data_IF_483939993672
#
_entry.id   IF_483939993672
#
_cell.length_a   1.000
_cell.length_b   1.000
_cell.length_c   1.000
_cell.angle_alpha   90.00
_cell.angle_beta   90.00
_cell.angle_gamma   90.00
#
_symmetry.space_group_name_H-M   'P 1'
#
loop_
_entity.id
_entity.type
_entity.pdbx_description
1 polymer ?
#
# COMPACT_ATOMS: atom_id res chain seq x y z
N UNK A 1 7.62 5.50 14.89
CA UNK A 1 8.00 4.81 13.38
C UNK A 1 9.02 4.29 13.25
N UNK A 2 9.31 3.99 14.49
CA UNK A 2 10.87 4.03 15.12
C UNK A 2 11.07 2.73 14.97
N UNK A 3 10.65 1.94 15.47
CA UNK A 3 11.16 0.33 15.31
C UNK A 3 11.19 -0.82 14.30
N UNK A 4 10.20 -0.68 13.55
CA UNK A 4 10.54 -1.51 12.73
C UNK A 4 11.25 -0.80 11.65
N UNK A 5 11.25 0.32 11.54
CA UNK A 5 12.37 0.90 10.14
C UNK A 5 13.94 0.51 10.80
N UNK A 6 14.15 0.46 12.03
CA UNK A 6 15.86 0.49 12.50
C UNK A 6 15.92 -1.30 12.39
N UNK A 7 14.61 -2.00 12.62
CA UNK A 7 14.74 -4.04 12.51
C UNK A 7 14.92 -3.73 10.92
N UNK A 8 14.57 -3.36 9.83
CA UNK A 8 15.01 -3.53 8.57
C UNK A 8 16.34 -3.05 8.25
N UNK A 9 17.27 -1.80 8.83
CA UNK A 9 18.59 -1.53 8.75
C UNK A 9 19.30 -2.57 9.17
N UNK A 10 19.05 -3.70 10.06
CA UNK A 10 19.83 -4.52 10.86
C UNK A 10 20.49 -5.39 10.12
N UNK A 11 21.59 -5.70 9.44
CA UNK A 11 22.12 -6.93 9.19
C UNK A 11 22.77 -8.02 9.34
N UNK A 12 22.40 -7.75 10.93
CA UNK A 12 23.23 -8.83 11.95
C UNK A 12 21.95 -10.20 12.15
N UNK A 13 20.38 -9.88 11.99
CA UNK A 13 19.85 -10.61 11.74
C UNK A 13 18.52 -10.39 10.28
N UNK A 14 18.77 -11.20 9.32
CA UNK A 14 18.18 -11.04 8.40
C UNK A 14 16.87 -11.56 8.45
N UNK A 15 16.70 -12.52 8.92
CA UNK A 15 15.15 -13.26 8.96
C UNK A 15 14.60 -11.90 9.92
N UNK A 16 14.90 -11.61 11.01
CA UNK A 16 13.91 -10.47 11.39
C UNK A 16 13.96 -9.29 10.79
N UNK A 17 14.94 -8.27 10.01
CA UNK A 17 14.79 -7.83 9.20
C UNK A 17 13.73 -8.21 7.83
N UNK A 18 14.03 -8.79 6.79
CA UNK A 18 12.74 -9.56 6.10
C UNK A 18 11.29 -9.32 6.67
N UNK A 19 11.07 -10.29 8.09
CA UNK A 19 9.54 -9.89 9.10
C UNK A 19 9.39 -8.50 9.55
N UNK A 20 10.18 -7.54 9.69
CA UNK A 20 10.22 -6.02 10.14
C UNK A 20 9.81 -5.53 8.59
N UNK A 21 10.31 -6.10 7.14
CA UNK A 21 9.89 -5.34 5.76
C UNK A 21 8.59 -5.61 6.01
N UNK A 22 8.04 -7.13 6.01
CA UNK A 22 7.39 -7.51 5.44
C UNK A 22 6.17 -6.73 6.45
N UNK A 23 6.29 -6.37 7.71
CA UNK A 23 5.18 -6.02 8.37
C UNK A 23 5.18 -4.20 7.70
N UNK A 24 6.54 -3.82 7.67
CA UNK A 24 6.05 -2.28 7.32
C UNK A 24 5.80 -2.00 5.90
N UNK A 25 5.62 -3.17 4.82
CA UNK A 25 4.86 -3.28 3.28
C UNK A 25 3.46 -3.65 3.72
N UNK A 26 2.90 -4.22 4.49
CA UNK A 26 1.37 -4.22 5.25
C UNK A 26 1.14 -2.97 5.65
N UNK A 27 1.83 -2.72 6.89
CA UNK A 27 1.32 -0.81 7.12
C UNK A 27 1.37 0.26 5.56
N UNK A 28 2.62 -0.03 4.99
CA UNK A 28 2.67 1.17 3.93
C UNK A 28 1.04 0.72 2.84
N UNK A 29 0.60 -0.32 2.14
CA UNK A 29 -0.46 -0.63 1.76
C UNK A 29 -1.56 -0.25 2.31
N UNK A 30 -1.93 -0.76 3.58
CA UNK A 30 -3.09 -0.47 4.33
C UNK A 30 -2.98 1.47 4.50
N UNK A 31 -2.27 2.22 4.49
CA UNK A 31 -1.96 3.52 4.55
C UNK A 31 -2.25 3.95 3.20
N UNK A 32 -2.08 4.05 1.99
CA UNK A 32 -1.70 3.80 0.91
C UNK A 32 -3.67 3.82 0.17
N UNK A 33 -4.03 2.35 1.08
CA UNK A 33 -5.66 2.21 -0.15
C UNK A 33 -6.12 3.22 0.98
N UNK A 34 -6.14 3.84 2.49
CA UNK A 34 -6.63 4.64 3.01
C UNK A 34 -6.33 5.78 2.20
N UNK A 35 -5.15 6.61 1.70
CA UNK A 35 -5.19 7.81 1.05
C UNK A 35 -5.50 7.74 -0.24
N UNK A 36 -5.96 6.62 -0.96
CA UNK A 36 -6.34 6.44 -2.43
C UNK A 36 -8.11 6.77 -2.51
N UNK A 37 -8.42 6.02 -1.51
CA UNK A 37 -9.88 6.75 -0.88
C UNK A 37 -10.32 7.98 -0.88
N UNK A 38 -9.39 8.11 0.19
CA UNK A 38 -9.22 10.06 0.21
C UNK A 38 -8.82 10.66 -1.11
N UNK A 39 -7.96 10.44 -1.76
CA UNK A 39 -7.74 10.89 -2.96
C UNK A 39 -8.64 10.69 -3.91
N UNK A 40 -9.57 9.88 -3.92
CA UNK A 40 -11.32 9.64 -4.75
C UNK A 40 -12.09 10.47 -4.20
N UNK A 41 -12.32 10.69 -3.16
CA UNK A 41 -13.33 11.35 -2.09
C UNK A 41 -13.46 12.22 -2.57
N UNK A 42 -11.71 13.46 -2.89
CA UNK A 42 -11.35 14.89 -3.22
C UNK A 42 -11.76 15.25 -4.57
N UNK A 43 -12.13 13.75 -5.71
CA UNK A 43 -12.47 14.10 -6.82
C UNK A 43 -11.08 13.98 -7.67
N UNK A 44 -9.98 13.35 -7.31
CA UNK A 44 -8.81 12.93 -7.95
C UNK A 44 -8.82 11.94 -8.73
N UNK A 45 -9.02 11.85 -10.33
CA UNK A 45 -8.65 11.00 -11.10
C UNK A 45 -7.64 10.03 -10.81
N UNK A 46 -8.33 8.15 -11.11
CA UNK A 46 -7.79 7.56 -11.48
C UNK A 46 -6.05 7.57 -11.78
N UNK A 47 -6.18 8.19 -12.90
CA UNK A 47 -4.56 8.52 -13.57
C UNK A 47 -3.62 9.63 -12.95
N UNK A 48 -4.58 10.80 -12.15
CA UNK A 48 -3.62 11.68 -11.10
C UNK A 48 -3.38 10.42 -9.94
N UNK A 49 -4.03 9.70 -9.29
CA UNK A 49 -3.73 8.80 -8.52
C UNK A 49 -2.14 7.88 -8.99
N UNK A 50 -2.69 7.62 -10.26
CA UNK A 50 -1.63 6.54 -10.53
C UNK A 50 -0.16 7.53 -10.66
N UNK A 51 -0.07 8.34 -11.15
CA UNK A 51 1.26 9.69 -11.48
C UNK A 51 1.92 9.70 -10.15
N UNK A 52 0.78 10.17 -8.99
CA UNK A 52 1.33 10.66 -7.73
C UNK A 52 1.87 8.90 -6.71
N UNK A 53 1.25 7.77 -7.67
CA UNK A 53 1.76 6.38 -6.90
C UNK A 53 3.04 5.62 -7.94
N UNK A 54 3.75 6.66 -8.81
CA UNK A 54 4.78 5.99 -9.86
C UNK A 54 4.35 4.86 -10.85
N UNK A 55 3.41 4.43 -10.37
CA UNK A 55 2.53 2.93 -11.33
C UNK A 55 1.31 3.74 -12.72
N UNK A 56 1.28 2.77 -13.03
CA UNK A 56 0.29 2.74 -14.47
C UNK A 56 -1.66 2.92 -13.42
N UNK A 57 -1.90 3.59 -14.62
CA UNK A 57 -3.24 3.83 -14.35
C UNK A 57 -4.09 1.94 -14.08
N UNK A 58 -3.55 1.29 -15.48
CA UNK A 58 -4.20 -0.17 -14.95
C UNK A 58 -3.75 -0.47 -13.54
N UNK A 59 -2.67 -0.44 -13.06
CA UNK A 59 -2.37 -1.28 -11.89
C UNK A 59 -2.91 -0.91 -11.03
N UNK A 60 -3.30 0.42 -10.35
CA UNK A 60 -4.31 1.32 -9.71
C UNK A 60 -5.60 0.90 -9.71
N UNK A 61 -6.35 0.73 -10.96
CA UNK A 61 -7.29 0.37 -11.04
C UNK A 61 -7.52 -1.51 -10.90
N UNK A 62 -6.44 -2.03 -10.80
CA UNK A 62 -6.87 -3.27 -10.65
C UNK A 62 -6.31 -3.72 -8.96
N UNK A 63 -6.01 -2.31 -8.54
CA UNK A 63 -5.40 -2.69 -7.00
C UNK A 63 -6.88 -2.15 -6.14
N UNK A 64 -7.00 -1.30 -6.75
CA UNK A 64 -8.20 -0.25 -5.86
C UNK A 64 -9.63 -0.22 -6.77
N UNK A 65 -9.86 -0.50 -7.99
CA UNK A 65 -10.87 -0.16 -8.95
C UNK A 65 -12.15 -1.17 -8.17
N UNK A 66 -11.28 -2.28 -7.60
CA UNK A 66 -12.84 -3.84 -8.09
C UNK A 66 -13.41 -3.96 -6.75
N UNK A 67 -13.82 -3.10 -5.91
CA UNK A 67 -15.03 -3.18 -5.09
C UNK A 67 -16.03 -3.52 -4.96
N UNK A 68 -16.56 -4.59 -5.77
CA UNK A 68 -17.99 -5.02 -5.95
C UNK A 68 -17.91 -6.85 -6.30
N UNK A 69 -17.02 -7.37 -5.96
CA UNK A 69 -17.01 -8.97 -5.96
C UNK A 69 -16.45 -9.64 -4.71
N UNK A 70 -15.86 -8.95 -4.32
CA UNK A 70 -15.02 -9.57 -2.79
C UNK A 70 -16.03 -9.65 -1.53
N UNK A 71 -17.11 -8.38 -1.55
CA UNK A 71 -18.05 -8.36 -0.41
C UNK A 71 -19.46 -10.04 -0.62
N UNK A 72 -18.80 -10.85 -0.91
CA UNK A 72 -19.31 -12.28 -0.69
C UNK A 72 -18.55 -13.51 -1.01
N UNK A 73 -17.51 -13.42 0.13
CA UNK A 73 -16.90 -14.49 0.78
C UNK A 73 -15.95 -13.98 1.62
N UNK A 74 -16.53 -14.11 3.42
CA UNK A 74 -15.72 -14.26 4.13
C UNK A 74 -16.70 -13.89 5.40
#
# INVERSE_FOLDING_TARGET
>A
MSALAHAVDDDGDVVAALHALSELRRQADRREALLVRRARARGLTWAEIAVLLGVSKQAVHKRYGGSRREARSQ
#
